data_IF_123498593296
#
_entry.id   IF_123498593296
#
_cell.length_a   1.000
_cell.length_b   1.000
_cell.length_c   1.000
_cell.angle_alpha   90.00
_cell.angle_beta   90.00
_cell.angle_gamma   90.00
#
_symmetry.space_group_name_H-M   'P 1'
#
loop_
_entity.id
_entity.type
_entity.pdbx_description
1 polymer ?
#
# COMPACT_ATOMS: atom_id res chain seq x y z
N UNK A 1 -2.99 23.02 7.09
CA UNK A 1 -3.13 21.83 5.91
C UNK A 1 -4.09 20.98 6.37
N UNK A 2 -5.62 20.98 6.44
CA UNK A 2 -6.18 19.78 6.69
C UNK A 2 -6.47 19.12 5.60
N UNK A 3 -5.18 17.81 5.12
CA UNK A 3 -6.05 16.75 4.41
C UNK A 3 -7.14 16.36 4.77
N UNK A 4 -8.26 16.45 4.16
CA UNK A 4 -9.52 15.72 3.73
C UNK A 4 -8.89 14.45 3.44
N UNK A 5 -8.87 13.61 4.93
CA UNK A 5 -8.28 12.01 4.60
C UNK A 5 -9.74 11.16 3.94
N UNK A 6 -9.23 11.27 2.77
CA UNK A 6 -10.89 10.40 1.72
C UNK A 6 -11.12 9.81 3.11
N UNK A 7 -12.46 9.16 3.00
CA UNK A 7 -13.12 8.24 3.94
C UNK A 7 -13.38 6.62 3.36
N UNK A 8 -11.76 5.69 3.75
CA UNK A 8 -11.35 4.70 3.44
C UNK A 8 -12.51 3.86 4.15
N UNK A 9 -14.09 4.31 3.74
CA UNK A 9 -15.42 3.49 4.39
C UNK A 9 -15.23 1.97 3.70
N UNK A 10 -14.53 1.83 2.17
CA UNK A 10 -14.94 0.36 1.52
C UNK A 10 -13.80 -0.37 1.16
N UNK A 11 -13.92 -1.58 0.86
CA UNK A 11 -12.39 -2.42 0.42
C UNK A 11 -12.06 -1.68 -0.82
N UNK A 12 -13.01 -1.43 -1.55
CA UNK A 12 -12.52 -0.68 -2.63
C UNK A 12 -11.63 0.12 -2.66
N UNK A 13 -12.20 1.58 -1.60
CA UNK A 13 -11.23 2.96 -1.37
C UNK A 13 -9.88 2.36 -1.18
N UNK A 14 -9.86 1.08 -0.09
CA UNK A 14 -8.75 0.96 0.60
C UNK A 14 -7.78 0.12 -0.16
N UNK A 15 -8.30 -0.52 -0.96
CA UNK A 15 -7.58 -1.04 -2.67
C UNK A 15 -6.96 0.25 -3.63
N UNK A 16 -7.66 1.40 -3.51
CA UNK A 16 -6.95 2.47 -4.29
C UNK A 16 -6.35 3.00 -3.71
N UNK A 17 -6.50 3.55 -2.51
CA UNK A 17 -5.23 4.25 -2.10
C UNK A 17 -3.87 3.33 -1.67
N UNK A 18 -4.32 1.70 -1.66
CA UNK A 18 -3.08 0.56 -1.68
C UNK A 18 -2.11 1.20 -3.03
N UNK A 19 -3.17 1.17 -3.67
CA UNK A 19 -2.47 1.45 -5.08
C UNK A 19 -2.01 2.63 -5.67
N UNK A 20 -2.64 3.27 -4.84
CA UNK A 20 -1.40 4.96 -5.09
C UNK A 20 -0.45 4.71 -4.36
N UNK A 21 -0.22 4.19 -2.91
CA UNK A 21 0.63 4.62 -2.26
C UNK A 21 1.92 3.38 -2.58
N UNK A 22 1.67 2.61 -3.57
CA UNK A 22 2.57 1.66 -4.05
C UNK A 22 3.07 2.34 -5.33
N UNK A 23 2.59 2.38 -5.92
CA UNK A 23 2.67 3.55 -7.20
C UNK A 23 3.94 4.80 -6.80
N UNK A 24 3.10 5.55 -5.74
CA UNK A 24 4.43 6.32 -5.46
C UNK A 24 5.74 6.23 -4.68
N UNK A 25 5.94 5.35 -4.21
CA UNK A 25 7.06 4.69 -3.22
C UNK A 25 7.79 4.07 -3.94
N UNK A 26 7.32 2.88 -5.06
CA UNK A 26 7.90 2.56 -6.14
C UNK A 26 8.45 3.98 -7.04
N UNK A 27 7.98 4.72 -7.44
CA UNK A 27 8.72 5.60 -8.44
C UNK A 27 9.35 7.09 -7.37
N UNK A 28 9.28 6.62 -6.08
CA UNK A 28 10.82 7.56 -5.75
C UNK A 28 12.10 6.38 -5.33
N UNK A 29 12.37 5.14 -6.00
CA UNK A 29 12.83 4.40 -5.06
C UNK A 29 13.09 3.25 -4.49
N UNK A 30 11.71 3.12 -3.78
CA UNK A 30 11.77 2.69 -2.19
C UNK A 30 11.26 1.22 -3.05
N UNK A 31 11.52 0.60 -2.58
CA UNK A 31 11.76 -1.13 -2.86
C UNK A 31 10.29 -1.13 -1.93
N UNK A 32 9.44 -1.53 -2.95
CA UNK A 32 8.17 -1.93 -1.95
C UNK A 32 7.63 -3.51 -1.77
N UNK A 33 8.62 -4.63 -2.23
CA UNK A 33 8.33 -5.70 -2.02
C UNK A 33 8.85 -6.34 -0.61
N UNK A 34 8.04 -7.45 -0.30
CA UNK A 34 8.43 -8.10 1.13
C UNK A 34 7.85 -7.79 2.60
N UNK A 35 7.79 -8.01 3.50
CA UNK A 35 7.22 -7.86 4.62
C UNK A 35 7.00 -6.05 5.47
N UNK A 36 6.21 -5.50 5.58
CA UNK A 36 6.05 -4.40 6.33
C UNK A 36 5.61 -4.79 8.22
N UNK A 37 6.17 -4.08 8.70
CA UNK A 37 5.52 -3.98 10.21
C UNK A 37 5.04 -2.55 10.55
N UNK A 38 3.76 -2.52 10.20
CA UNK A 38 2.69 -1.15 10.63
C UNK A 38 2.30 -1.24 11.65
N UNK A 39 3.05 -0.64 12.91
CA UNK A 39 2.93 -0.17 14.51
C UNK A 39 1.69 0.54 14.34
N UNK A 40 0.59 0.61 15.02
CA UNK A 40 -0.33 1.40 14.70
C UNK A 40 -0.94 2.12 16.73
N UNK A 41 -0.08 1.14 17.30
CA UNK A 41 -0.13 1.87 18.73
C UNK A 41 -1.13 1.26 19.83
N UNK A 42 -1.60 1.74 20.89
CA UNK A 42 -2.02 0.95 21.88
C UNK A 42 -3.56 0.57 21.48
N UNK A 43 -4.27 1.74 20.47
CA UNK A 43 -5.75 2.00 20.22
C UNK A 43 -6.20 0.85 18.93
N UNK A 44 -5.16 0.44 17.97
CA UNK A 44 -5.08 -0.09 16.64
C UNK A 44 -4.48 -1.57 16.75
N UNK A 45 -5.00 -2.63 16.20
CA UNK A 45 -3.82 -3.96 15.92
C UNK A 45 -2.85 -2.85 14.98
N UNK A 46 -1.55 -4.16 15.53
CA UNK A 46 -0.19 -3.88 14.25
C UNK A 46 -0.55 -5.10 13.12
N UNK A 47 0.12 -4.71 11.94
CA UNK A 47 -0.51 -5.22 11.05
C UNK A 47 0.87 -5.78 10.68
N UNK A 48 0.96 -6.90 10.20
CA UNK A 48 2.56 -7.10 9.19
C UNK A 48 1.55 -6.95 7.68
N UNK A 49 2.14 -6.29 6.78
CA UNK A 49 2.10 -6.21 5.27
C UNK A 49 2.83 -6.97 4.31
N UNK A 50 2.41 -7.83 3.94
CA UNK A 50 3.00 -8.35 3.12
C UNK A 50 2.76 -8.14 1.49
N UNK A 51 4.01 -7.76 1.13
CA UNK A 51 3.86 -7.10 -0.65
C UNK A 51 4.27 -8.31 -1.67
N UNK A 52 3.89 -8.58 -2.09
CA UNK A 52 4.29 -9.51 -3.62
C UNK A 52 3.84 -9.10 -4.53
N UNK A 53 4.82 -9.43 -5.61
CA UNK A 53 4.63 -8.97 -7.37
C UNK A 53 3.46 -10.26 -7.02
N UNK A 54 3.06 -10.02 -7.84
CA UNK A 54 1.58 -10.60 -8.78
C UNK A 54 1.79 -10.83 -10.14
N UNK A 55 2.38 -9.85 -10.95
CA UNK A 55 3.19 -9.68 -12.10
C UNK A 55 3.09 -8.26 -12.88
N UNK A 56 4.09 -8.15 -13.34
CA UNK A 56 4.30 -7.52 -14.66
C UNK A 56 5.15 -8.50 -15.53
N UNK A 57 5.17 -9.36 -15.51
CA UNK A 57 5.29 -9.76 -17.34
C UNK A 57 4.54 -9.47 -18.52
N UNK A 58 5.01 -8.15 -18.83
CA UNK A 58 5.35 -8.15 -20.52
C UNK A 58 6.16 -9.24 -20.54
N UNK A 59 5.59 -10.47 -21.02
CA UNK A 59 5.91 -11.55 -21.80
C UNK A 59 6.03 -11.06 -23.39
N UNK A 60 7.47 -10.16 -23.42
CA UNK A 60 8.11 -9.81 -24.62
C UNK A 60 7.86 -10.88 -25.60
N UNK A 61 6.52 -10.86 -26.00
CA UNK A 61 6.64 -12.13 -27.19
C UNK A 61 6.86 -10.96 -28.44
#
# INVERSE_FOLDING_TARGET
>A
MTSEEASLATRAELNTELQSLLRRAHGHGVDVEGGWECRNGPEHPDWDVIVTEVRKNDESE
#
